data_IF_765257161645
#
_entry.id   IF_765257161645
#
_cell.length_a   1.000
_cell.length_b   1.000
_cell.length_c   1.000
_cell.angle_alpha   90.00
_cell.angle_beta   90.00
_cell.angle_gamma   90.00
#
_symmetry.space_group_name_H-M   'P 1'
#
loop_
_entity.id
_entity.type
_entity.pdbx_description
1 polymer ?
#
# COMPACT_ATOMS: atom_id res chain seq x y z
N UNK A 1 7.26 -3.38 7.63
CA UNK A 1 7.24 -3.20 6.56
C UNK A 1 5.98 -3.13 5.38
N UNK A 2 5.50 -4.34 5.77
CA UNK A 2 4.36 -5.04 4.98
C UNK A 2 3.27 -3.92 4.51
N UNK A 3 2.81 -2.50 5.54
CA UNK A 3 2.53 -1.30 4.86
C UNK A 3 3.00 -0.47 3.53
N UNK A 4 4.21 -0.48 3.54
CA UNK A 4 4.98 -0.44 2.14
C UNK A 4 4.89 -1.01 0.56
N UNK A 5 4.52 -2.41 1.89
CA UNK A 5 4.49 -3.24 0.47
C UNK A 5 3.14 -3.51 -0.42
N UNK A 6 1.83 -2.62 0.43
CA UNK A 6 0.80 -2.43 -0.22
C UNK A 6 0.04 -0.98 -0.58
N UNK A 7 1.23 -0.21 -0.19
CA UNK A 7 1.24 1.17 -0.40
C UNK A 7 0.64 1.22 -2.02
N UNK A 8 -0.77 1.53 -2.23
CA UNK A 8 -0.74 2.35 -3.90
C UNK A 8 -1.10 3.78 -3.75
N UNK A 9 -0.76 4.95 -3.23
CA UNK A 9 -0.74 5.96 -3.62
C UNK A 9 -0.13 7.08 -2.40
N UNK A 10 -0.26 8.42 -2.33
CA UNK A 10 -0.07 9.49 -1.70
C UNK A 10 -0.43 9.63 -0.60
N UNK A 11 -1.89 8.98 -0.17
CA UNK A 11 -2.39 8.96 1.04
C UNK A 11 -1.65 8.09 2.29
N UNK A 12 -1.02 6.99 1.75
CA UNK A 12 -0.59 5.99 2.23
C UNK A 12 1.10 6.44 2.39
N UNK A 13 1.89 7.21 1.62
CA UNK A 13 2.97 7.85 1.86
C UNK A 13 2.67 8.86 2.98
N UNK A 14 1.58 9.71 3.36
CA UNK A 14 1.13 10.91 4.21
C UNK A 14 1.21 9.98 5.39
N UNK A 15 0.09 9.50 5.21
CA UNK A 15 -0.35 8.18 6.59
C UNK A 15 0.83 7.56 7.45
N UNK A 16 1.85 6.93 6.83
CA UNK A 16 3.48 6.66 6.71
C UNK A 16 3.86 7.79 7.59
N UNK A 17 3.82 8.69 6.94
CA UNK A 17 5.03 10.29 7.33
C UNK A 17 4.48 11.13 8.73
N UNK A 18 3.39 11.03 8.49
CA UNK A 18 2.33 12.09 10.34
C UNK A 18 2.36 10.99 11.18
N UNK A 19 3.11 11.22 12.65
CA UNK A 19 3.03 11.45 13.58
C UNK A 19 4.41 9.28 13.37
N UNK A 20 5.50 9.53 12.55
CA UNK A 20 6.02 8.41 12.88
C UNK A 20 6.29 7.24 13.59
N UNK A 21 5.98 6.25 13.49
CA UNK A 21 7.06 5.58 14.14
C UNK A 21 7.77 4.41 13.43
N UNK A 22 9.10 4.06 13.82
CA UNK A 22 10.14 3.26 13.28
C UNK A 22 10.84 4.66 12.05
N UNK A 23 11.07 5.73 12.38
CA UNK A 23 11.77 6.73 11.44
C UNK A 23 12.72 6.27 10.89
N UNK A 24 14.02 5.17 11.47
CA UNK A 24 15.27 4.91 10.82
C UNK A 24 14.52 3.64 10.05
N UNK A 25 13.12 3.11 10.08
CA UNK A 25 13.15 1.65 9.04
C UNK A 25 12.89 2.62 8.36
N UNK A 26 11.49 3.22 7.88
CA UNK A 26 11.62 4.19 6.57
C UNK A 26 12.77 4.57 6.27
N UNK A 27 13.48 5.13 6.93
CA UNK A 27 15.13 5.76 5.87
C UNK A 27 15.73 4.43 5.47
N UNK A 28 15.65 3.56 5.94
CA UNK A 28 16.52 1.98 5.70
C UNK A 28 16.00 1.61 4.59
N UNK A 29 14.75 1.56 4.70
CA UNK A 29 13.36 1.05 3.55
C UNK A 29 14.13 1.77 2.01
N UNK A 30 13.53 3.46 2.35
CA UNK A 30 13.94 3.94 1.13
C UNK A 30 15.36 3.77 0.31
N UNK A 31 16.49 3.71 1.35
CA UNK A 31 18.19 3.37 1.04
C UNK A 31 17.70 1.89 0.22
N UNK A 32 17.41 1.02 0.76
CA UNK A 32 17.26 -0.30 0.22
C UNK A 32 16.79 -0.30 -0.74
N UNK A 33 15.49 0.21 -1.42
CA UNK A 33 15.03 0.36 -2.73
C UNK A 33 15.60 1.77 -3.92
N UNK A 34 15.69 2.81 -3.59
CA UNK A 34 16.28 3.91 -4.08
C UNK A 34 17.44 4.48 -4.10
N UNK A 35 18.63 3.99 -2.82
CA UNK A 35 19.82 4.59 -2.05
C UNK A 35 20.83 4.52 -2.95
N UNK A 36 21.61 5.40 -3.16
CA UNK A 36 23.18 5.04 -3.61
C UNK A 36 23.67 4.25 -3.17
N UNK A 37 24.61 3.13 -3.55
CA UNK A 37 25.24 2.14 -3.34
C UNK A 37 26.11 2.57 -1.65
N UNK A 38 26.97 3.51 -1.83
CA UNK A 38 27.11 3.81 -0.81
C UNK A 38 26.66 3.93 0.85
N UNK A 39 25.22 4.38 0.52
CA UNK A 39 24.30 4.79 1.11
C UNK A 39 23.85 3.13 1.85
N UNK A 40 23.67 2.42 0.86
CA UNK A 40 23.57 0.62 1.32
C UNK A 40 24.72 0.01 1.68
N UNK A 41 25.94 0.37 1.53
CA UNK A 41 27.09 -0.01 2.66
C UNK A 41 26.78 0.33 3.87
N UNK A 42 26.55 1.45 3.96
CA UNK A 42 26.26 1.86 5.31
C UNK A 42 25.47 1.06 6.06
N UNK A 43 24.29 0.57 5.76
CA UNK A 43 23.53 -0.03 6.31
C UNK A 43 23.45 -1.41 6.41
N UNK A 44 25.13 -2.08 5.61
CA UNK A 44 25.01 -3.28 5.40
C UNK A 44 24.61 -4.17 4.48
N UNK A 45 23.80 -3.51 3.57
CA UNK A 45 22.80 -3.71 2.59
C UNK A 45 23.73 -3.37 1.01
N UNK A 46 24.97 -3.41 0.83
CA UNK A 46 25.17 -3.01 -0.60
C UNK A 46 25.62 -3.95 -1.36
N UNK A 47 25.29 -5.41 -0.98
CA UNK A 47 25.44 -6.83 -1.66
C UNK A 47 23.57 -7.22 -1.61
N UNK A 48 22.93 -6.25 -1.30
CA UNK A 48 21.21 -7.25 -1.15
C UNK A 48 20.58 -7.40 -2.46
N UNK A 49 20.11 -8.23 -2.57
CA UNK A 49 19.54 -8.05 -4.06
C UNK A 49 18.33 -7.11 -4.21
N UNK A 50 17.74 -7.06 -5.07
CA UNK A 50 17.04 -5.65 -5.57
C UNK A 50 15.55 -6.52 -5.67
N UNK A 51 15.44 -7.73 -5.68
CA UNK A 51 13.99 -8.75 -5.61
C UNK A 51 14.26 -8.84 -4.15
N UNK A 52 15.01 -8.87 -3.00
CA UNK A 52 14.96 -9.01 -1.69
C UNK A 52 14.22 -7.68 -1.06
N UNK A 53 14.71 -6.44 -1.91
CA UNK A 53 14.08 -5.49 -1.18
C UNK A 53 12.71 -5.43 -1.64
N UNK A 54 12.58 -5.70 -2.99
CA UNK A 54 11.29 -5.92 -3.41
C UNK A 54 10.25 -6.70 -2.85
N UNK A 55 10.44 -7.79 -2.72
CA UNK A 55 9.72 -8.41 -1.65
C UNK A 55 9.07 -7.94 -0.44
N UNK A 56 10.15 -7.06 0.19
CA UNK A 56 10.06 -6.65 1.67
C UNK A 56 8.96 -5.18 1.36
N UNK A 57 9.41 -4.13 0.67
CA UNK A 57 8.95 -2.85 0.27
C UNK A 57 7.96 -2.27 -0.80
N UNK A 58 8.06 -3.03 -1.82
CA UNK A 58 7.35 -2.66 -2.74
C UNK A 58 6.18 -3.65 -2.77
N UNK A 59 4.96 -2.97 -3.69
CA UNK A 59 3.70 -3.30 -3.98
C UNK A 59 4.05 -3.98 -5.49
N UNK A 60 4.93 -4.01 -5.90
CA UNK A 60 5.05 -4.49 -7.33
C UNK A 60 5.50 -6.14 -7.19
N UNK A 61 5.14 -6.48 -8.54
CA UNK A 61 5.82 -7.70 -9.04
C UNK A 61 6.32 -7.26 -10.25
N UNK A 62 7.75 -8.54 -10.19
CA UNK A 62 8.68 -8.24 -11.43
C UNK A 62 9.09 -9.98 -11.64
N UNK A 63 9.96 -9.83 -12.67
CA UNK A 63 10.66 -11.29 -13.23
C UNK A 63 11.04 -11.67 -12.08
N UNK A 64 11.43 -11.12 -11.12
CA UNK A 64 12.33 -11.74 -9.97
C UNK A 64 11.89 -12.17 -8.55
N UNK A 65 9.92 -11.60 -8.79
CA UNK A 65 9.76 -11.34 -7.50
C UNK A 65 7.64 -11.87 -7.99
N UNK A 66 7.51 -12.95 -7.26
CA UNK A 66 6.34 -13.47 -7.71
C UNK A 66 4.98 -13.47 -6.36
N UNK A 67 3.83 -13.77 -6.48
CA UNK A 67 2.99 -13.95 -5.61
C UNK A 67 2.11 -15.18 -5.55
N UNK A 68 2.36 -16.01 -4.60
CA UNK A 68 1.91 -17.27 -4.47
C UNK A 68 1.30 -17.56 -3.18
N UNK A 69 0.21 -18.62 -3.42
CA UNK A 69 -0.49 -19.02 -2.64
C UNK A 69 0.20 -20.12 -1.71
N UNK A 70 0.27 -20.48 -0.50
CA UNK A 70 0.31 -21.81 -0.05
C UNK A 70 -0.30 -22.77 0.55
N UNK A 71 -1.93 -22.21 0.40
CA UNK A 71 -3.08 -22.68 1.06
C UNK A 71 -3.44 -22.43 2.64
N UNK A 72 -2.58 -21.49 2.65
CA UNK A 72 -2.82 -20.07 4.15
C UNK A 72 -3.24 -19.02 3.77
N UNK A 73 -2.43 -18.45 3.15
CA UNK A 73 -2.82 -17.18 2.38
C UNK A 73 -0.79 -16.61 1.06
N UNK A 74 -1.53 -15.27 0.67
CA UNK A 74 -0.93 -15.27 -0.89
C UNK A 74 0.73 -14.75 0.20
N UNK A 75 1.89 -15.68 -0.21
CA UNK A 75 2.87 -14.61 -0.13
C UNK A 75 4.06 -14.55 -1.10
N UNK A 76 4.86 -13.87 -0.93
CA UNK A 76 5.67 -13.14 -1.55
C UNK A 76 7.39 -13.97 -1.82
N UNK A 77 7.44 -14.62 -2.84
CA UNK A 77 8.62 -15.22 -3.12
C UNK A 77 9.68 -14.72 -3.92
N UNK A 78 10.80 -15.04 -3.54
CA UNK A 78 11.85 -14.85 -4.96
C UNK A 78 11.78 -15.64 -5.99
N UNK A 79 11.73 -15.01 -7.18
CA UNK A 79 11.82 -16.05 -8.46
C UNK A 79 10.39 -15.38 -9.12
N UNK A 80 10.47 -16.35 -10.40
CA UNK A 80 9.07 -16.58 -10.94
C UNK A 80 8.74 -18.01 -11.05
N UNK A 81 7.05 -17.44 -11.73
CA UNK A 81 6.31 -18.63 -11.54
C UNK A 81 5.23 -18.75 -12.59
N UNK A 82 4.64 -19.40 -13.18
CA UNK A 82 3.57 -19.38 -14.07
C UNK A 82 2.35 -19.31 -12.55
N UNK A 83 1.65 -18.16 -13.04
CA UNK A 83 0.08 -18.23 -12.31
C UNK A 83 -0.56 -17.63 -13.43
N UNK A 84 -1.81 -18.21 -13.86
CA UNK A 84 -2.50 -17.53 -15.08
C UNK A 84 -3.20 -16.90 -14.36
N UNK A 85 -3.96 -16.01 -14.78
CA UNK A 85 -4.74 -15.03 -14.60
C UNK A 85 -5.72 -14.53 -15.69
N UNK A 86 -6.84 -14.99 -15.05
CA UNK A 86 -7.87 -14.90 -16.21
C UNK A 86 -8.77 -14.08 -15.69
N UNK A 87 -9.42 -13.20 -16.26
CA UNK A 87 -10.01 -11.90 -16.30
C UNK A 87 -11.87 -12.28 -16.99
N UNK A 88 -12.96 -12.30 -16.76
CA UNK A 88 -13.99 -12.97 -16.68
C UNK A 88 -15.29 -11.35 -16.76
N UNK A 89 -15.17 -10.80 -17.74
CA UNK A 89 -16.41 -10.37 -17.85
C UNK A 89 -17.13 -10.82 -18.21
N UNK A 90 -18.50 -10.59 -16.83
CA UNK A 90 -20.07 -10.81 -17.83
C UNK A 90 -20.86 -9.53 -17.99
N UNK A 91 -21.57 -9.85 -18.45
CA UNK A 91 -22.78 -9.03 -18.69
C UNK A 91 -23.63 -8.62 -17.32
N UNK A 92 -24.27 -7.68 -17.50
CA UNK A 92 -25.18 -7.33 -16.51
C UNK A 92 -26.56 -7.73 -16.32
N UNK A 93 -27.00 -8.10 -16.01
CA UNK A 93 -28.15 -8.20 -15.62
C UNK A 93 -29.17 -7.25 -15.81
N UNK A 94 -29.49 -6.49 -16.80
CA UNK A 94 -30.38 -5.51 -17.20
C UNK A 94 -31.83 -5.85 -16.41
N UNK A 95 -31.94 -6.22 -15.33
CA UNK A 95 -33.54 -6.20 -14.61
C UNK A 95 -34.49 -5.81 -15.42
N UNK A 96 -35.60 -6.54 -15.91
CA UNK A 96 -36.96 -6.51 -16.76
C UNK A 96 -37.00 -5.56 -15.90
N UNK A 97 -37.38 -4.18 -16.55
CA UNK A 97 -38.83 -3.23 -15.90
C UNK A 97 -40.09 -4.12 -16.05
N UNK A 98 -40.67 -4.03 -14.87
CA UNK A 98 -42.23 -4.66 -15.13
C UNK A 98 -43.07 -3.73 -15.49
N UNK A 99 -43.71 -3.29 -16.67
CA UNK A 99 -44.75 -2.37 -16.85
C UNK A 99 -44.93 -2.38 -18.11
N UNK A 100 -46.09 -2.92 -18.64
CA UNK A 100 -46.55 -3.03 -19.99
C UNK A 100 -47.54 -3.98 -20.82
N UNK A 101 -48.40 -4.22 -20.86
CA UNK A 101 -49.41 -5.27 -21.57
C UNK A 101 -50.57 -4.31 -22.42
N UNK A 102 -51.35 -4.23 -23.15
CA UNK A 102 -51.40 -5.60 -24.32
C UNK A 102 -51.36 -4.92 -25.39
N UNK A 103 -50.74 -5.62 -27.02
CA UNK A 103 -51.87 -5.81 -28.20
C UNK A 103 -51.70 -6.36 -28.86
N UNK A 104 -52.02 -7.88 -29.19
CA UNK A 104 -52.20 -8.41 -30.13
C UNK A 104 -51.92 -8.81 -31.67
N UNK A 105 -51.81 -9.94 -32.72
CA UNK A 105 -51.74 -10.81 -33.64
C UNK A 105 -49.89 -10.94 -34.38
N UNK A 106 -49.99 -12.67 -34.25
CA UNK A 106 -49.31 -13.66 -35.23
C UNK A 106 -48.68 -13.36 -36.18
N UNK A 107 -47.31 -14.09 -35.62
CA UNK A 107 -46.50 -14.57 -37.29
C UNK A 107 -45.75 -15.52 -36.43
N UNK A 108 -45.71 -16.73 -36.94
CA UNK A 108 -45.00 -17.84 -36.61
C UNK A 108 -43.87 -17.32 -37.56
N UNK A 109 -42.48 -17.65 -36.44
CA UNK A 109 -41.15 -17.67 -37.65
C UNK A 109 -40.12 -18.66 -36.46
N UNK A 110 -40.01 -19.59 -36.23
CA UNK A 110 -39.16 -20.28 -35.13
C UNK A 110 -37.17 -19.85 -35.66
N UNK A 111 -37.03 -19.06 -35.05
CA UNK A 111 -34.94 -18.77 -34.71
C UNK A 111 -35.08 -18.83 -33.04
N UNK A 112 -33.66 -19.81 -33.55
CA UNK A 112 -33.26 -20.21 -31.89
C UNK A 112 -33.07 -19.28 -30.99
N UNK A 113 -33.31 -19.03 -30.30
CA UNK A 113 -32.48 -18.41 -28.80
C UNK A 113 -31.20 -18.28 -28.87
N UNK A 114 -30.61 -17.21 -29.07
CA UNK A 114 -29.33 -16.96 -29.00
C UNK A 114 -29.21 -15.65 -28.95
N UNK A 115 -29.31 -14.81 -27.92
CA UNK A 115 -28.51 -13.87 -27.10
C UNK A 115 -28.08 -13.75 -25.82
N UNK A 116 -27.49 -14.85 -26.16
CA UNK A 116 -26.87 -14.83 -24.75
C UNK A 116 -25.21 -14.10 -25.08
N UNK A 117 -25.76 -12.69 -24.45
CA UNK A 117 -24.35 -11.95 -24.15
C UNK A 117 -23.15 -12.35 -24.02
N UNK A 118 -22.06 -12.31 -25.13
CA UNK A 118 -21.00 -13.52 -25.16
C UNK A 118 -20.32 -12.66 -23.82
N UNK A 119 -19.67 -14.03 -23.14
CA UNK A 119 -18.42 -14.32 -21.66
C UNK A 119 -16.99 -13.77 -22.32
N UNK A 120 -16.50 -12.45 -22.06
CA UNK A 120 -15.47 -12.01 -22.75
C UNK A 120 -14.12 -12.24 -21.44
N UNK A 121 -13.55 -13.44 -21.64
CA UNK A 121 -12.06 -13.65 -21.26
C UNK A 121 -11.13 -13.65 -21.66
N UNK A 122 -10.70 -12.65 -20.86
CA UNK A 122 -9.38 -11.68 -20.96
C UNK A 122 -7.84 -12.20 -20.38
N UNK A 123 -7.05 -13.00 -20.79
CA UNK A 123 -5.97 -13.05 -19.95
C UNK A 123 -4.90 -12.38 -20.67
N UNK A 124 -3.83 -12.05 -19.05
CA UNK A 124 -3.03 -11.58 -19.29
C UNK A 124 -1.41 -12.22 -20.27
N UNK A 125 -0.99 -11.65 -20.70
CA UNK A 125 -0.05 -12.55 -21.84
C UNK A 125 1.69 -12.14 -21.46
N UNK A 126 1.40 -11.02 -20.62
CA UNK A 126 2.76 -10.62 -19.61
C UNK A 126 3.61 -11.84 -19.00
N UNK A 127 4.88 -11.81 -19.24
CA UNK A 127 5.94 -13.01 -18.18
C UNK A 127 5.68 -12.96 -16.82
N UNK A 128 5.25 -11.44 -16.62
CA UNK A 128 5.29 -11.00 -15.48
C UNK A 128 4.00 -11.48 -14.06
N UNK A 129 4.77 -12.06 -13.17
CA UNK A 129 3.31 -12.83 -12.28
C UNK A 129 2.65 -11.46 -11.55
N UNK A 130 1.34 -12.30 -12.05
CA UNK A 130 0.49 -11.18 -11.39
C UNK A 130 0.10 -10.78 -10.10
N UNK A 131 -0.34 -9.49 -9.28
CA UNK A 131 -0.47 -9.33 -8.17
C UNK A 131 -1.92 -9.55 -7.41
N UNK A 132 -1.48 -10.17 -7.18
CA UNK A 132 -2.83 -11.31 -6.32
C UNK A 132 -3.10 -10.83 -4.77
N UNK A 133 -2.40 -10.35 -4.17
CA UNK A 133 -2.36 -9.58 -2.98
C UNK A 133 -3.33 -8.20 -2.88
N UNK A 134 -3.18 -7.35 -4.18
CA UNK A 134 -3.50 -6.08 -4.40
C UNK A 134 -4.82 -6.51 -4.55
N UNK A 135 -5.03 -7.56 -5.52
CA UNK A 135 -6.74 -7.53 -6.45
C UNK A 135 -7.53 -8.48 -5.23
N UNK A 136 -6.76 -8.80 -4.66
CA UNK A 136 -7.60 -10.14 -3.55
C UNK A 136 -8.12 -9.10 -2.22
N UNK A 137 -7.29 -8.05 -1.84
CA UNK A 137 -7.84 -7.15 -0.79
C UNK A 137 -9.25 -6.25 -1.21
N UNK A 138 -10.43 -6.86 -0.55
CA UNK A 138 -11.83 -5.37 -1.22
C UNK A 138 -11.27 -4.38 -0.81
N UNK A 139 -11.06 -3.52 -1.53
CA UNK A 139 -10.24 -2.17 -1.81
C UNK A 139 -10.81 -1.62 -0.35
N UNK A 140 -9.83 -1.22 0.44
CA UNK A 140 -10.15 -0.50 2.08
C UNK A 140 -11.08 0.93 1.13
N UNK A 141 -11.79 0.97 1.10
CA UNK A 141 -12.44 2.16 0.13
C UNK A 141 -11.52 3.60 0.40
N UNK A 142 -11.07 4.11 -1.08
CA UNK A 142 -9.52 5.20 -0.36
C UNK A 142 -10.58 5.81 0.28
N UNK A 143 -11.63 6.25 0.64
CA UNK A 143 -12.15 7.13 1.40
C UNK A 143 -11.65 6.86 3.00
N UNK A 144 -11.59 5.67 3.19
CA UNK A 144 -11.31 5.10 4.09
C UNK A 144 -9.79 5.42 4.54
N UNK A 145 -8.37 5.15 3.63
CA UNK A 145 -7.21 5.19 4.00
C UNK A 145 -7.22 7.52 4.01
N UNK A 146 -8.00 7.64 3.03
CA UNK A 146 -7.40 8.96 2.98
C UNK A 146 -8.45 10.31 4.42
N UNK A 147 -9.26 9.51 5.56
CA UNK A 147 -9.85 9.84 6.34
C UNK A 147 -8.89 9.39 7.78
N UNK A 148 -8.52 8.48 7.75
CA UNK A 148 -7.02 7.99 8.38
C UNK A 148 -5.70 9.04 8.15
N UNK A 149 -5.72 9.01 6.83
CA UNK A 149 -4.29 10.04 6.57
C UNK A 149 -4.85 11.62 6.99
N UNK A 150 -5.86 12.12 6.48
CA UNK A 150 -6.62 13.40 7.28
C UNK A 150 -6.47 13.54 8.98
N UNK A 151 -6.87 12.24 9.53
CA UNK A 151 -6.81 12.40 11.09
C UNK A 151 -5.26 12.37 11.59
N UNK A 152 -4.44 11.34 10.73
CA UNK A 152 -3.18 11.84 11.30
C UNK A 152 -2.24 13.26 11.13
N UNK A 153 -2.37 13.62 9.90
CA UNK A 153 -2.30 15.36 9.76
C UNK A 153 -3.17 16.27 10.74
N UNK A 154 -4.23 15.77 11.78
CA UNK A 154 -4.80 16.49 12.01
C UNK A 154 -4.52 16.26 13.77
N UNK A 155 -4.04 14.89 13.99
CA UNK A 155 -3.23 14.34 15.21
C UNK A 155 -1.70 15.30 15.03
N UNK A 156 -0.83 15.25 13.99
CA UNK A 156 0.31 15.78 14.19
C UNK A 156 0.21 17.47 14.26
N UNK A 157 -0.81 18.37 13.78
CA UNK A 157 -0.96 19.73 14.33
C UNK A 157 -0.95 19.93 15.32
N UNK A 158 -1.76 18.82 15.85
CA UNK A 158 -2.74 18.88 17.25
C UNK A 158 -1.24 18.83 18.27
N UNK A 159 -0.22 18.15 17.79
CA UNK A 159 0.90 18.11 18.40
C UNK A 159 1.56 19.19 18.63
N UNK A 160 1.66 20.05 17.64
CA UNK A 160 2.19 21.20 17.33
C UNK A 160 1.77 22.27 17.86
N UNK A 161 0.45 22.26 17.93
CA UNK A 161 -0.27 23.25 18.74
C UNK A 161 -0.36 22.99 19.97
N UNK A 162 -0.16 22.02 20.38
CA UNK A 162 -0.06 21.62 21.81
C UNK A 162 1.73 22.05 22.46
N UNK A 163 2.44 22.07 21.74
CA UNK A 163 3.91 22.75 22.26
C UNK A 163 3.64 23.88 22.07
N UNK A 164 2.47 24.90 21.09
CA UNK A 164 2.81 26.23 20.64
C UNK A 164 2.46 26.80 22.10
N UNK A 165 1.26 25.82 22.61
CA UNK A 165 -0.14 26.39 24.01
C UNK A 165 1.17 25.97 24.92
N UNK A 166 2.13 24.92 25.65
CA UNK A 166 2.47 25.34 26.67
C UNK A 166 3.78 26.38 26.53
N UNK A 167 4.50 27.01 25.40
CA UNK A 167 5.27 28.02 25.20
C UNK A 167 4.87 29.28 25.42
N UNK A 168 3.46 29.57 24.60
CA UNK A 168 2.97 30.83 24.42
C UNK A 168 1.56 30.73 25.18
N UNK A 169 1.10 29.72 25.75
CA UNK A 169 -0.40 30.54 26.44
C UNK A 169 0.32 30.80 27.55
N UNK A 170 -0.26 31.87 28.62
CA UNK A 170 0.18 32.52 29.57
C UNK A 170 0.05 32.01 30.88
N UNK A 171 -1.06 30.89 30.52
CA UNK A 171 -1.96 30.18 31.84
C UNK A 171 -1.18 28.62 31.64
N UNK A 172 -0.98 28.43 30.86
CA UNK A 172 0.03 27.01 30.69
C UNK A 172 1.44 26.96 31.01
N UNK A 173 2.48 28.10 30.11
CA UNK A 173 3.69 28.50 30.11
C UNK A 173 4.07 28.14 31.81
N UNK A 174 3.08 28.72 32.94
CA UNK A 174 3.31 28.85 34.27
C UNK A 174 3.66 27.56 34.89
N UNK A 175 2.22 26.59 34.29
CA UNK A 175 2.48 25.26 34.96
C UNK A 175 3.13 24.33 34.56
N UNK A 176 3.76 24.77 33.23
CA UNK A 176 4.60 24.05 32.69
C UNK A 176 6.09 23.96 32.75
N UNK A 177 6.63 24.89 33.66
CA UNK A 177 7.91 25.29 33.74
C UNK A 177 8.87 24.23 34.53
N UNK A 178 9.84 24.44 33.88
CA UNK A 178 11.36 23.76 34.17
C UNK A 178 12.26 24.14 35.15
N UNK A 179 12.15 23.59 36.05
CA UNK A 179 13.24 24.26 37.65
C UNK A 179 12.95 25.73 37.43
N UNK A 180 11.21 25.68 37.59
CA UNK A 180 10.83 27.22 38.15
C UNK A 180 11.67 28.16 36.82
N UNK A 181 11.79 27.97 35.70
CA UNK A 181 11.97 28.97 34.34
C UNK A 181 10.88 28.63 33.71
N UNK A 182 10.85 29.79 32.54
CA UNK A 182 10.38 29.22 31.58
C UNK A 182 10.86 28.68 30.75
N UNK A 183 10.57 27.46 30.02
CA UNK A 183 11.42 26.93 28.64
C UNK A 183 12.59 27.58 27.64
N UNK A 184 13.40 27.66 27.28
CA UNK A 184 14.59 28.80 26.36
C UNK A 184 13.42 28.66 25.10
N UNK A 185 14.05 30.07 25.02
CA UNK A 185 13.53 30.50 23.14
C UNK A 185 13.63 29.58 22.50
N UNK A 186 14.78 29.13 22.64
CA UNK A 186 15.14 27.84 21.09
C UNK A 186 14.25 26.71 20.90
N UNK A 187 13.50 26.23 22.25
CA UNK A 187 13.23 25.11 22.58
C UNK A 187 12.07 24.96 21.64
N UNK A 188 10.98 25.47 21.63
CA UNK A 188 9.86 25.55 20.35
C UNK A 188 9.89 25.33 19.29
N UNK A 189 10.56 26.59 18.89
CA UNK A 189 11.35 26.66 17.50
C UNK A 189 11.57 25.23 16.62
N UNK A 190 12.80 24.74 17.84
CA UNK A 190 13.82 23.64 17.38
C UNK A 190 12.79 22.40 17.22
N UNK A 191 11.87 21.95 18.21
CA UNK A 191 11.05 21.27 17.94
C UNK A 191 9.78 21.26 17.39
N UNK A 192 9.29 22.50 16.87
CA UNK A 192 8.32 22.62 15.99
C UNK A 192 8.75 22.13 14.62
N UNK A 193 9.87 22.96 14.53
CA UNK A 193 11.10 23.07 13.25
C UNK A 193 11.10 21.91 12.44
N UNK A 194 11.79 21.05 13.75
CA UNK A 194 12.65 19.13 13.42
C UNK A 194 11.69 18.78 13.13
N UNK A 195 9.90 18.78 14.21
CA UNK A 195 9.09 17.32 13.34
C UNK A 195 8.76 18.16 12.04
N UNK A 196 8.07 19.13 11.38
CA UNK A 196 7.62 19.08 10.05
C UNK A 196 9.21 18.59 9.51
N UNK A 197 10.34 19.15 9.87
CA UNK A 197 11.51 18.38 8.41
C UNK A 197 11.46 17.32 8.42
N UNK A 198 11.40 16.56 10.09
CA UNK A 198 11.25 15.04 9.96
C UNK A 198 9.78 14.34 9.14
N UNK A 199 9.16 14.93 9.23
CA UNK A 199 7.87 14.85 8.41
C UNK A 199 7.83 14.97 7.16
N UNK A 200 8.46 15.67 6.31
CA UNK A 200 8.65 16.17 5.28
C UNK A 200 9.64 15.45 4.84
N UNK A 201 10.86 15.09 5.25
CA UNK A 201 11.99 14.11 5.09
C UNK A 201 11.48 12.55 5.11
N UNK A 202 10.34 12.24 6.16
CA UNK A 202 9.80 10.60 5.87
C UNK A 202 8.94 10.65 4.66
N UNK A 203 8.06 11.99 4.24
CA UNK A 203 7.45 11.98 3.10
C UNK A 203 7.97 11.39 1.39
N UNK A 204 9.30 12.15 2.12
CA UNK A 204 10.24 12.39 0.75
C UNK A 204 10.45 10.72 0.65
N UNK A 205 11.23 10.09 1.43
CA UNK A 205 11.75 8.84 2.11
C UNK A 205 10.30 7.49 1.61
N UNK A 206 8.94 7.42 1.44
CA UNK A 206 7.53 7.01 1.32
C UNK A 206 7.98 7.58 -0.04
N UNK A 207 7.59 8.20 -0.48
CA UNK A 207 7.95 8.62 -2.12
C UNK A 207 8.21 8.14 -2.69
N UNK A 208 10.09 7.73 -2.14
CA UNK A 208 10.85 7.42 -3.20
C UNK A 208 10.27 5.55 -3.59
N UNK A 209 9.75 4.88 -2.15
CA UNK A 209 9.28 3.72 -2.57
C UNK A 209 7.94 4.07 -3.36
N UNK A 210 7.57 4.67 -3.38
CA UNK A 210 5.97 4.39 -3.89
C UNK A 210 6.44 4.82 -5.44
N UNK A 211 7.32 5.75 -5.68
CA UNK A 211 7.87 6.13 -6.86
C UNK A 211 8.97 4.53 -7.70
N UNK A 212 9.39 4.04 -7.09
CA UNK A 212 10.09 2.54 -8.09
C UNK A 212 9.27 1.94 -8.39
N UNK A 213 7.88 1.53 -8.24
CA UNK A 213 6.26 1.40 -8.37
C UNK A 213 5.94 2.25 -10.15
N UNK A 214 5.75 1.19 -10.84
CA UNK A 214 4.73 1.89 -11.88
C UNK A 214 3.65 1.17 -11.66
N UNK A 215 2.15 1.90 -11.92
CA UNK A 215 0.95 1.57 -11.51
C UNK A 215 -0.21 1.84 -12.56
N UNK A 216 -0.96 0.74 -12.79
CA UNK A 216 -1.53 0.53 -14.08
C UNK A 216 -2.87 0.28 -13.11
N UNK A 217 -3.79 0.84 -13.47
CA UNK A 217 -5.18 0.61 -13.08
C UNK A 217 -6.23 0.08 -14.00
N UNK A 218 -6.86 -0.79 -14.38
CA UNK A 218 -7.58 -0.95 -15.45
C UNK A 218 -8.93 -0.97 -15.24
N UNK A 219 -9.64 0.14 -15.09
CA UNK A 219 -11.23 -0.03 -14.37
C UNK A 219 -12.23 -0.55 -15.70
N UNK A 220 -13.40 -0.98 -15.55
CA UNK A 220 -14.15 -1.37 -16.36
C UNK A 220 -14.99 -0.21 -17.25
N UNK A 221 -15.08 -0.06 -18.04
CA UNK A 221 -16.01 1.11 -19.13
C UNK A 221 -17.11 1.38 -19.02
N UNK A 222 -17.86 1.90 -18.56
CA UNK A 222 -19.05 2.40 -17.66
C UNK A 222 -20.15 1.60 -18.78
N UNK A 223 -21.11 0.02 -17.95
CA UNK A 223 -21.80 -0.70 -18.76
C UNK A 223 -21.68 -1.73 -17.77
N UNK A 224 -22.54 -2.25 -17.38
CA UNK A 224 -23.35 -2.77 -16.63
C UNK A 224 -22.42 -4.09 -16.43
N UNK A 225 -21.25 -4.52 -16.96
CA UNK A 225 -20.61 -5.90 -16.97
C UNK A 225 -20.01 -6.11 -15.31
N UNK A 226 -20.12 -7.84 -14.76
CA UNK A 226 -19.32 -7.80 -13.71
C UNK A 226 -18.13 -8.64 -13.90
N UNK A 227 -16.89 -7.92 -13.48
CA UNK A 227 -15.69 -8.72 -13.06
C UNK A 227 -15.68 -9.37 -12.17
N UNK A 228 -15.05 -10.44 -13.08
CA UNK A 228 -14.20 -11.74 -11.69
C UNK A 228 -13.12 -12.15 -12.21
N UNK A 229 -12.28 -12.01 -11.26
CA UNK A 229 -10.91 -12.73 -11.66
C UNK A 229 -10.37 -13.97 -11.06
N UNK A 230 -9.72 -14.75 -11.75
CA UNK A 230 -9.58 -15.93 -11.05
C UNK A 230 -7.90 -16.60 -11.43
N UNK A 231 -7.47 -16.66 -10.38
CA UNK A 231 -5.48 -16.71 -10.11
C UNK A 231 -5.75 -18.56 -10.41
N UNK A 232 -5.08 -18.79 -11.34
CA UNK A 232 -4.96 -20.28 -11.57
C UNK A 232 -3.09 -20.78 -10.72
N UNK A 233 -2.96 -21.14 -10.39
CA UNK A 233 -1.14 -21.60 -9.91
C UNK A 233 -1.01 -22.77 -9.73
N UNK A 234 -0.39 -23.41 -10.23
CA UNK A 234 0.18 -25.03 -10.74
C UNK A 234 0.82 -25.47 -9.54
N UNK A 235 1.09 -27.00 -9.02
CA UNK A 235 2.46 -26.89 -8.41
C UNK A 235 3.32 -27.31 -8.45
N UNK A 236 4.30 -26.62 -7.95
CA UNK A 236 5.84 -26.38 -8.41
C UNK A 236 6.53 -25.87 -6.84
N UNK A 237 7.68 -25.70 -7.11
CA UNK A 237 8.49 -25.26 -6.19
C UNK A 237 9.44 -24.02 -6.05
N UNK A 238 9.37 -23.37 -5.65
CA UNK A 238 10.03 -21.67 -5.92
C UNK A 238 10.62 -21.29 -4.46
N UNK A 239 11.80 -21.02 -4.37
CA UNK A 239 13.18 -20.81 -4.06
C UNK A 239 13.20 -22.54 -2.86
N UNK A 240 12.48 -22.44 -1.78
CA UNK A 240 12.63 -23.41 -0.83
C UNK A 240 11.50 -23.71 -0.22
N UNK A 241 10.53 -23.49 -1.05
CA UNK A 241 8.72 -23.76 -0.30
C UNK A 241 8.28 -24.49 -1.41
N UNK A 242 7.68 -25.72 -1.07
CA UNK A 242 6.65 -26.08 -2.35
C UNK A 242 5.29 -25.68 -2.25
N UNK A 243 4.73 -25.68 -3.03
CA UNK A 243 3.40 -24.65 -3.63
C UNK A 243 2.52 -26.06 -4.17
N UNK A 244 1.40 -25.74 -3.53
CA UNK A 244 0.18 -26.73 -4.32
C UNK A 244 -0.29 -26.11 -5.28
N UNK A 245 -0.80 -26.88 -6.31
CA UNK A 245 -2.35 -26.12 -7.38
C UNK A 245 -3.05 -25.92 -6.51
N UNK A 246 -3.52 -24.54 -7.25
CA UNK A 246 -4.62 -23.66 -5.73
C UNK A 246 -5.39 -23.05 -7.17
N UNK A 247 -6.78 -22.48 -7.10
CA UNK A 247 -7.62 -21.59 -7.64
C UNK A 247 -7.51 -20.74 -6.63
N UNK A 248 -7.23 -19.49 -7.22
CA UNK A 248 -7.69 -18.10 -6.12
C UNK A 248 -8.29 -17.13 -6.56
N UNK A 249 -9.93 -16.80 -5.81
CA UNK A 249 -11.00 -15.88 -6.39
C UNK A 249 -11.20 -14.95 -5.39
N UNK A 250 -10.81 -13.74 -5.22
CA UNK A 250 -11.69 -12.78 -4.47
C UNK A 250 -12.96 -12.81 -3.69
N UNK A 251 -13.35 -12.59 -2.74
CA UNK A 251 -14.78 -13.03 -2.33
C UNK A 251 -15.87 -12.03 -2.82
N UNK A 252 -15.46 -11.08 -3.67
CA UNK A 252 -16.39 -10.06 -4.12
C UNK A 252 -16.09 -9.72 -5.47
N UNK A 253 -16.93 -9.55 -6.40
CA UNK A 253 -16.78 -9.02 -7.43
C UNK A 253 -16.04 -7.74 -7.86
N UNK A 254 -15.49 -7.49 -9.03
CA UNK A 254 -14.63 -6.32 -8.86
C UNK A 254 -14.69 -5.07 -9.92
N UNK A 255 -14.59 -3.78 -9.43
CA UNK A 255 -14.74 -2.81 -10.69
C UNK A 255 -13.71 -2.04 -11.28
N UNK A 256 -12.38 -2.63 -10.36
CA UNK A 256 -10.56 -2.46 -10.90
C UNK A 256 -10.18 -2.86 -10.88
N UNK A 257 -9.17 -3.40 -11.82
CA UNK A 257 -7.65 -4.11 -11.27
C UNK A 257 -7.04 -3.57 -11.53
N UNK A 258 -5.64 -3.64 -10.51
CA UNK A 258 -4.17 -3.24 -9.88
C UNK A 258 -3.51 -3.96 -10.50
N UNK A 259 -2.13 -3.27 -11.18
CA UNK A 259 -1.41 -3.65 -11.52
C UNK A 259 -0.36 -3.51 -10.97
N UNK A 260 0.58 -3.68 -10.49
CA UNK A 260 1.75 -2.98 -9.82
C UNK A 260 2.93 -3.32 -10.31
N UNK A 261 4.15 -2.50 -11.18
CA UNK A 261 5.43 -3.62 -11.52
C UNK A 261 6.46 -2.41 -11.70
N UNK A 262 7.63 -2.89 -11.25
CA UNK A 262 8.63 -2.61 -10.93
C UNK A 262 9.05 -1.58 -12.20
N UNK A 263 9.11 -0.26 -12.08
CA UNK A 263 9.53 0.47 -13.31
C UNK A 263 10.79 0.18 -13.73
N UNK A 264 10.99 0.55 -15.11
CA UNK A 264 12.32 0.33 -15.49
C UNK A 264 12.93 1.57 -15.59
N UNK A 265 14.41 1.32 -15.93
CA UNK A 265 15.35 2.55 -16.55
C UNK A 265 16.64 3.13 -15.63
N UNK A 266 17.93 3.05 -15.94
CA UNK A 266 18.55 3.77 -15.45
C UNK A 266 18.63 4.97 -14.96
N UNK A 267 17.98 5.71 -15.57
CA UNK A 267 18.09 7.14 -15.42
C UNK A 267 16.93 8.02 -14.46
N UNK A 268 15.78 6.70 -14.14
CA UNK A 268 15.25 6.92 -12.86
C UNK A 268 15.92 6.99 -11.52
N UNK A 269 16.82 5.45 -11.82
CA UNK A 269 17.99 5.45 -10.47
C UNK A 269 18.28 6.60 -10.04
N UNK A 270 18.80 7.53 -10.74
CA UNK A 270 19.83 8.71 -10.27
C UNK A 270 18.77 10.16 -9.60
N UNK A 271 17.55 9.92 -9.81
CA UNK A 271 16.84 10.81 -9.61
C UNK A 271 16.32 10.15 -8.00
N UNK A 272 15.86 9.06 -8.25
CA UNK A 272 15.35 8.17 -6.78
C UNK A 272 16.62 7.99 -5.35
N UNK A 273 17.84 7.99 -6.45
CA UNK A 273 19.45 8.20 -5.16
C UNK A 273 19.21 9.77 -4.76
N UNK A 274 19.25 10.48 -5.58
CA UNK A 274 19.29 12.07 -5.27
C UNK A 274 18.08 12.51 -4.31
N UNK A 275 16.94 12.00 -4.32
CA UNK A 275 15.87 11.74 -3.53
C UNK A 275 15.69 11.55 -2.45
N UNK A 276 16.22 9.93 -2.21
CA UNK A 276 16.46 9.07 -1.19
C UNK A 276 17.51 9.89 -0.14
N UNK A 277 18.85 10.41 -0.80
CA UNK A 277 19.72 10.92 -0.14
C UNK A 277 19.17 12.47 0.55
N UNK A 278 18.23 12.83 -0.15
CA UNK A 278 17.88 14.37 0.25
C UNK A 278 17.03 13.78 1.63
N UNK A 279 15.78 13.15 1.52
CA UNK A 279 14.86 12.51 2.42
C UNK A 279 15.72 12.09 3.32
N UNK A 280 16.50 11.40 3.94
CA UNK A 280 17.23 10.66 4.22
C UNK A 280 17.93 11.59 5.19
N UNK A 281 18.89 12.75 4.55
CA UNK A 281 19.53 13.72 5.22
C UNK A 281 18.59 14.53 6.17
N UNK A 282 17.29 14.67 5.66
CA UNK A 282 16.22 15.85 6.16
C UNK A 282 15.65 15.16 7.13
N UNK A 283 15.04 14.00 7.11
CA UNK A 283 14.62 13.32 8.18
C UNK A 283 15.38 13.09 9.44
N UNK A 284 16.95 13.11 9.12
CA UNK A 284 17.91 12.85 10.42
C UNK A 284 17.99 13.98 10.67
N UNK A 285 18.14 15.44 10.14
CA UNK A 285 18.44 16.34 11.05
C UNK A 285 16.97 16.83 11.48
N UNK A 286 15.90 16.67 11.28
CA UNK A 286 14.74 16.63 11.68
C UNK A 286 14.68 16.00 13.01
N UNK A 287 15.14 14.52 13.17
CA UNK A 287 15.16 14.07 14.39
C UNK A 287 15.94 14.65 15.16
N UNK A 288 16.96 14.77 14.89
CA UNK A 288 18.08 15.59 16.11
C UNK A 288 17.43 16.65 16.56
N UNK A 289 17.06 18.02 15.68
CA UNK A 289 16.42 19.21 16.09
C UNK A 289 15.51 19.04 17.04
N UNK A 290 14.17 17.75 16.27
CA UNK A 290 12.98 17.11 17.08
C UNK A 290 13.42 17.42 18.93
N UNK A 291 14.77 16.11 18.93
CA UNK A 291 15.17 15.58 20.02
C UNK A 291 15.94 16.79 21.29
N UNK A 292 16.42 17.90 20.40
CA UNK A 292 17.66 19.12 21.41
C UNK A 292 16.01 19.88 21.98
N UNK A 293 15.39 20.13 21.03
CA UNK A 293 13.93 21.18 20.91
C UNK A 293 13.23 20.41 22.73
N UNK A 294 12.76 19.10 22.21
CA UNK A 294 12.43 18.30 23.24
C UNK A 294 12.96 18.52 24.42
N UNK A 295 14.61 18.39 24.62
CA UNK A 295 15.33 18.46 25.89
C UNK A 295 15.08 20.04 26.46
N UNK A 296 14.72 20.63 26.03
CA UNK A 296 14.69 22.18 26.70
C UNK A 296 13.41 22.35 26.61
N UNK A 297 11.92 21.56 26.46
CA UNK A 297 11.00 21.33 26.85
C UNK A 297 10.67 20.69 28.41
N UNK A 298 9.25 21.03 28.40
CA UNK A 298 8.39 19.93 29.70
C UNK A 298 8.56 19.06 29.50
N UNK A 299 8.32 17.82 30.04
CA UNK A 299 8.59 16.41 29.66
C UNK A 299 7.21 16.28 29.13
N UNK A 300 6.40 16.56 29.78
CA UNK A 300 4.67 16.87 28.62
C UNK A 300 4.75 16.66 27.37
N UNK A 301 5.80 17.47 26.90
CA UNK A 301 5.80 17.92 25.18
C UNK A 301 6.08 16.08 24.62
N UNK A 302 7.32 15.69 24.74
CA UNK A 302 7.65 14.09 24.50
C UNK A 302 6.57 13.38 24.62
N UNK A 303 5.86 13.67 26.20
CA UNK A 303 4.86 12.53 26.28
C UNK A 303 3.74 12.50 25.08
N UNK A 304 3.28 14.24 25.00
CA UNK A 304 2.23 14.38 23.87
C UNK A 304 2.47 13.75 22.40
N UNK A 305 3.56 13.63 22.12
CA UNK A 305 3.92 13.22 20.56
C UNK A 305 4.17 12.15 20.85
N UNK A 306 4.73 11.04 22.35
CA UNK A 306 4.56 9.75 22.10
C UNK A 306 3.06 9.37 21.83
N UNK A 307 1.89 9.63 22.75
CA UNK A 307 0.64 9.66 22.87
C UNK A 307 -0.10 9.58 21.31
N UNK A 308 0.60 11.16 20.30
CA UNK A 308 -0.24 11.15 19.03
C UNK A 308 0.82 9.59 17.89
N UNK A 309 1.90 9.07 18.55
CA UNK A 309 2.61 8.05 18.16
C UNK A 309 2.22 6.92 17.93
N UNK A 310 1.19 7.21 19.62
CA UNK A 310 0.65 5.46 19.61
C UNK A 310 -0.81 5.51 19.12
N UNK A 311 -1.50 6.82 19.53
CA UNK A 311 -3.05 6.83 18.44
C UNK A 311 -2.78 6.46 17.04
N UNK A 312 -1.85 6.72 16.09
CA UNK A 312 -1.49 6.76 14.99
C UNK A 312 -1.44 5.00 15.20
N UNK A 313 -0.16 4.85 15.37
CA UNK A 313 0.00 3.47 15.21
C UNK A 313 -1.27 2.37 15.71
N UNK A 314 -1.78 2.70 16.56
CA UNK A 314 -3.22 1.65 16.54
C UNK A 314 -3.95 2.34 15.34
N UNK A 315 -4.53 3.64 15.03
CA UNK A 315 -5.28 3.16 13.90
C UNK A 315 -4.13 2.73 12.57
N UNK A 316 -3.34 2.67 12.29
CA UNK A 316 -2.24 1.98 11.07
C UNK A 316 -2.78 0.16 11.04
N UNK A 317 -2.63 -0.22 12.47
CA UNK A 317 -2.80 -1.60 12.86
C UNK A 317 -4.33 -1.77 12.96
N UNK A 318 -5.55 -0.75 12.92
CA UNK A 318 -6.85 -1.03 12.61
C UNK A 318 -7.32 -1.36 10.74
N UNK A 319 -6.47 -0.40 10.44
CA UNK A 319 -7.03 -0.27 8.57
C UNK A 319 -6.32 -1.98 7.99
N UNK A 320 -5.28 -2.35 8.83
CA UNK A 320 -5.00 -3.82 8.41
C UNK A 320 -5.76 -5.03 9.08
N UNK A 321 -7.05 -4.83 9.69
CA UNK A 321 -7.68 -6.29 10.21
C UNK A 321 -8.18 -6.38 9.38
N UNK A 322 -8.60 -6.43 8.39
CA UNK A 322 -9.20 -6.82 6.93
C UNK A 322 -8.27 -8.07 5.97
N UNK A 323 -6.83 -7.76 6.00
CA UNK A 323 -6.03 -8.67 5.07
C UNK A 323 -6.28 -9.92 5.40
N UNK A 324 -6.66 -10.90 6.45
CA UNK A 324 -6.66 -12.38 6.27
C UNK A 324 -8.59 -12.92 5.74
N UNK A 325 -9.67 -11.79 5.74
CA UNK A 325 -10.45 -11.80 5.24
C UNK A 325 -11.03 -11.76 3.86
N UNK A 326 -11.12 -12.86 3.11
CA UNK A 326 -11.16 -12.62 1.37
C UNK A 326 -11.00 -13.64 0.45
N UNK A 327 -9.93 -14.76 1.08
CA UNK A 327 -9.74 -15.82 0.08
C UNK A 327 -10.38 -17.09 0.15
N UNK A 328 -11.65 -16.75 -1.24
CA UNK A 328 -11.88 -18.44 -1.40
C UNK A 328 -10.82 -18.99 -2.05
N UNK A 329 -10.72 -19.99 -1.97
CA UNK A 329 -9.61 -20.66 -2.70
C UNK A 329 -10.37 -22.09 -2.64
N UNK A 330 -9.72 -22.50 -4.13
CA UNK A 330 -9.89 -23.95 -3.88
C UNK A 330 -8.90 -25.17 -4.46
N UNK A 331 -8.80 -26.24 -4.01
CA UNK A 331 -7.40 -27.10 -4.03
C UNK A 331 -7.52 -28.09 -6.02
N UNK A 332 -7.25 -27.90 -6.54
CA UNK A 332 -6.99 -27.94 -7.62
C UNK A 332 -5.95 -29.67 -8.16
N UNK A 333 -6.51 -30.45 -8.68
CA UNK A 333 -6.38 -31.61 -8.96
C UNK A 333 -4.77 -31.45 -9.86
N UNK A 334 -3.38 -31.54 -9.21
CA UNK A 334 -2.43 -31.43 -10.19
C UNK A 334 -2.62 -31.86 -11.76
N UNK A 335 -1.83 -31.02 -12.53
CA UNK A 335 -2.15 -31.11 -14.06
C UNK A 335 -3.42 -31.17 -14.45
N UNK A 336 -4.35 -30.89 -14.08
CA UNK A 336 -5.89 -30.60 -14.78
C UNK A 336 -6.31 -29.22 -14.37
N UNK A 337 -5.00 -28.22 -14.05
CA UNK A 337 -5.94 -26.98 -13.36
C UNK A 337 -6.57 -26.30 -14.21
N UNK A 338 -6.59 -26.50 -15.35
CA UNK A 338 -7.25 -25.88 -16.89
C UNK A 338 -8.72 -26.08 -17.02
N UNK A 339 -8.68 -27.34 -16.68
CA UNK A 339 -10.07 -27.95 -16.57
C UNK A 339 -11.13 -27.82 -15.30
N UNK A 340 -10.75 -27.09 -14.23
CA UNK A 340 -11.53 -26.72 -13.61
C UNK A 340 -12.41 -25.48 -13.96
N UNK A 341 -11.72 -24.71 -14.94
CA UNK A 341 -11.97 -23.53 -15.64
C UNK A 341 -13.09 -23.65 -16.90
N UNK A 342 -12.98 -25.16 -17.38
CA UNK A 342 -14.00 -25.34 -18.10
C UNK A 342 -15.37 -26.09 -17.81
#
# INVERSE_FOLDING_TARGET
MQFMSHAIGWEDCAMLAMAPLGILTIIISAIRVGGPMWMKALIGRARENIAAAEIDLMSSTSRDVCELNNGKGIVRCQGSAPVWEFIILLPGDTSRNDDAVPHTECEFDQKPASSASPITVVYDTREEAPNVSLNLQNSTDRTEIRTFAIFGVGLQLGALAFFAAMTFHPTFSLSFTIDGNPAPAYAFPLAAGGTILLVLGLLLCAHVVESSTDKEIYALANGSSRMRIYWLQQEQTVSDQAFEAIATQPSSDRSNIIMSRRGHAHYRNSRLETKTSIGAVISIFGFVFQFVGFRGMHSAAPIGQLVAVAIMAASRAWLRRNLARGLRQTRLTPGHEVDWLA
#
